data_IF_052959002391
#
_entry.id   IF_052959002391
#
_cell.length_a   1.000
_cell.length_b   1.000
_cell.length_c   1.000
_cell.angle_alpha   90.00
_cell.angle_beta   90.00
_cell.angle_gamma   90.00
#
_symmetry.space_group_name_H-M   'P 1'
#
loop_
_entity.id
_entity.type
_entity.pdbx_description
1 polymer ?
#
# COMPACT_ATOMS: atom_id res chain seq x y z
N UNK A 1 -27.57 31.83 -60.35
CA UNK A 1 -26.56 31.44 -59.89
C UNK A 1 -26.07 31.56 -58.98
N UNK A 2 -25.71 30.44 -57.46
CA UNK A 2 -25.17 30.58 -56.31
C UNK A 2 -24.11 30.27 -55.88
N UNK A 3 -23.01 30.93 -55.13
CA UNK A 3 -21.89 30.61 -55.29
C UNK A 3 -21.62 29.51 -53.68
N UNK A 4 -21.81 28.37 -53.55
CA UNK A 4 -21.53 27.61 -51.93
C UNK A 4 -20.27 27.61 -51.81
N UNK A 5 -19.87 28.35 -50.80
CA UNK A 5 -18.44 28.65 -49.75
C UNK A 5 -18.36 26.61 -49.23
N UNK A 6 -16.98 26.27 -49.74
CA UNK A 6 -16.31 25.22 -49.18
C UNK A 6 -15.98 25.42 -47.77
N UNK A 7 -16.31 24.87 -46.75
CA UNK A 7 -15.96 24.81 -45.16
C UNK A 7 -14.06 24.21 -45.10
N UNK A 8 -13.27 25.00 -44.90
CA UNK A 8 -11.79 24.70 -44.77
C UNK A 8 -11.68 23.51 -44.24
N UNK A 9 -10.82 22.93 -43.91
CA UNK A 9 -10.23 21.62 -43.43
C UNK A 9 -9.28 22.35 -42.03
N UNK A 10 -9.52 22.28 -41.20
CA UNK A 10 -8.62 22.31 -39.96
C UNK A 10 -7.53 21.30 -39.40
N UNK A 11 -6.57 20.77 -39.80
CA UNK A 11 -5.90 19.90 -39.49
C UNK A 11 -5.72 20.23 -37.95
N UNK A 12 -6.07 19.18 -37.38
CA UNK A 12 -5.34 18.82 -35.76
C UNK A 12 -3.94 18.18 -35.59
N UNK A 13 -2.86 18.47 -34.69
CA UNK A 13 -1.61 17.43 -34.71
C UNK A 13 -1.96 16.46 -34.27
N UNK A 14 -1.61 15.64 -33.92
CA UNK A 14 -1.78 14.09 -33.79
C UNK A 14 -1.50 14.27 -31.84
N UNK A 15 -2.16 13.14 -31.45
CA UNK A 15 -1.33 12.68 -30.12
C UNK A 15 -1.92 11.38 -30.15
N UNK A 16 -0.66 10.12 -30.74
CA UNK A 16 -0.92 9.00 -30.53
C UNK A 16 -0.97 8.42 -28.89
N UNK A 17 -1.90 8.72 -28.78
CA UNK A 17 -1.95 8.19 -27.23
C UNK A 17 -1.82 6.85 -27.26
N UNK A 18 -1.05 5.82 -27.32
CA UNK A 18 -1.26 4.49 -26.88
C UNK A 18 -1.89 4.25 -25.45
N UNK A 19 -3.36 3.54 -26.58
CA UNK A 19 -4.44 2.79 -25.55
C UNK A 19 -3.94 1.77 -25.07
N UNK A 20 -3.53 1.48 -23.89
CA UNK A 20 -3.26 -0.28 -23.09
C UNK A 20 -4.88 -0.21 -22.70
N UNK A 21 -5.15 -1.01 -23.23
CA UNK A 21 -6.52 -1.98 -22.61
C UNK A 21 -6.47 -3.31 -21.72
N UNK A 22 -5.60 -2.90 -21.03
CA UNK A 22 -5.94 -4.35 -20.08
C UNK A 22 -7.46 -5.01 -19.80
N UNK A 23 -7.85 -5.56 -20.47
CA UNK A 23 -8.97 -6.24 -19.74
C UNK A 23 -8.44 -6.72 -18.96
N UNK A 24 -9.05 -6.82 -17.89
CA UNK A 24 -8.98 -7.49 -16.48
C UNK A 24 -10.18 -8.62 -17.13
N UNK A 25 -9.18 -9.99 -17.26
CA UNK A 25 -10.05 -11.20 -17.14
C UNK A 25 -10.11 -11.36 -15.71
N UNK A 26 -11.19 -12.09 -15.37
CA UNK A 26 -11.80 -12.40 -13.85
C UNK A 26 -11.11 -13.63 -13.30
N UNK A 27 -10.20 -13.25 -12.89
CA UNK A 27 -8.83 -14.20 -11.81
C UNK A 27 -8.62 -14.09 -10.54
N UNK A 28 -9.12 -14.79 -9.40
CA UNK A 28 -9.02 -14.50 -8.23
C UNK A 28 -8.16 -14.04 -7.40
N UNK A 29 -7.67 -13.10 -6.43
CA UNK A 29 -6.46 -13.04 -5.27
C UNK A 29 -5.21 -12.57 -6.14
N UNK A 30 -5.22 -11.40 -6.33
CA UNK A 30 -3.85 -10.80 -6.78
C UNK A 30 -3.82 -9.51 -5.51
N UNK A 31 -2.70 -9.95 -4.77
CA UNK A 31 -2.05 -9.04 -3.41
C UNK A 31 -1.67 -7.87 -4.70
N UNK A 32 -1.63 -6.65 -4.51
CA UNK A 32 -1.75 -5.11 -4.92
C UNK A 32 0.12 -5.10 -3.68
N UNK A 33 1.18 -6.34 -4.51
CA UNK A 33 2.06 -6.09 -3.69
C UNK A 33 3.32 -4.98 -4.25
N UNK A 34 2.97 -3.57 -4.59
CA UNK A 34 3.82 -2.49 -4.58
C UNK A 34 5.16 -3.07 -3.49
N UNK A 35 5.89 -3.56 -4.91
CA UNK A 35 7.50 -3.37 -4.03
C UNK A 35 7.97 -1.87 -4.54
N UNK A 36 8.04 -1.35 -3.31
CA UNK A 36 8.95 0.15 -3.10
C UNK A 36 10.03 -0.08 -3.04
N UNK A 37 10.92 0.20 -4.53
CA UNK A 37 12.61 0.03 -4.16
C UNK A 37 12.93 1.20 -3.81
N UNK A 38 13.83 0.98 -2.30
CA UNK A 38 14.73 1.99 -1.82
C UNK A 38 15.65 2.26 -2.84
N UNK A 39 15.91 3.18 -3.16
CA UNK A 39 17.34 3.75 -4.22
C UNK A 39 17.94 4.58 -3.00
N UNK A 40 19.56 3.50 -3.10
CA UNK A 40 20.12 4.17 -1.99
C UNK A 40 21.34 5.19 -3.06
N UNK A 41 20.91 6.23 -2.79
CA UNK A 41 22.30 7.29 -3.16
C UNK A 41 23.77 6.85 -2.50
N UNK A 42 24.58 6.37 -3.25
CA UNK A 42 26.25 6.39 -2.78
C UNK A 42 26.55 7.22 -2.91
N UNK A 43 27.02 7.84 -1.53
CA UNK A 43 28.11 8.93 -1.10
C UNK A 43 29.21 8.05 -0.07
N UNK A 44 30.40 7.64 -1.15
CA UNK A 44 31.55 7.18 -0.66
C UNK A 44 33.05 8.38 0.37
N UNK A 45 32.09 7.95 1.36
CA UNK A 45 33.36 8.41 2.46
C UNK A 45 33.00 8.10 3.67
N UNK A 46 33.74 7.42 4.63
CA UNK A 46 33.72 6.88 5.75
C UNK A 46 32.96 6.82 6.74
N UNK A 47 32.74 5.36 7.27
CA UNK A 47 32.17 5.46 8.62
C UNK A 47 31.94 5.86 9.81
N UNK A 48 30.83 5.82 9.99
CA UNK A 48 30.56 5.62 11.70
C UNK A 48 29.17 5.99 11.56
N UNK A 49 28.48 4.88 12.36
CA UNK A 49 26.79 4.91 12.45
C UNK A 49 25.84 5.53 11.23
N UNK A 50 25.92 4.70 10.13
CA UNK A 50 25.13 4.94 9.03
C UNK A 50 23.42 4.36 9.93
N UNK A 51 22.82 5.63 10.44
CA UNK A 51 21.44 5.67 10.23
C UNK A 51 20.90 5.76 9.44
N UNK A 52 20.05 4.34 8.82
CA UNK A 52 19.55 4.47 7.31
C UNK A 52 18.51 5.14 7.21
N UNK A 53 18.56 6.54 7.11
CA UNK A 53 17.16 7.47 7.09
C UNK A 53 16.40 6.64 6.27
N UNK A 54 15.40 5.96 6.30
CA UNK A 54 14.19 5.21 5.54
C UNK A 54 13.66 6.63 5.62
N UNK A 55 13.34 7.41 4.08
CA UNK A 55 13.10 8.47 3.88
C UNK A 55 11.31 7.63 4.01
N UNK A 56 10.42 8.73 4.25
CA UNK A 56 9.02 7.93 5.02
C UNK A 56 8.54 7.46 3.61
N UNK A 57 7.85 6.23 3.76
CA UNK A 57 7.11 5.85 2.72
C UNK A 57 5.87 5.63 2.75
N UNK A 58 5.25 6.10 2.04
CA UNK A 58 3.60 6.32 2.03
C UNK A 58 3.42 5.61 0.53
N UNK A 59 2.28 4.83 1.60
CA UNK A 59 1.92 3.13 0.53
C UNK A 59 0.19 3.52 0.85
N UNK A 60 -0.65 3.55 -0.29
CA UNK A 60 -1.81 3.59 -0.23
C UNK A 60 -2.68 2.62 -0.45
N UNK A 61 -3.60 1.57 0.28
CA UNK A 61 -4.10 0.33 -0.12
C UNK A 61 -5.86 0.87 -0.49
N UNK A 62 -6.33 0.95 -1.49
CA UNK A 62 -7.88 0.77 -1.66
C UNK A 62 -8.37 -0.34 -1.23
N UNK A 63 -9.22 0.09 0.28
CA UNK A 63 -9.68 -1.16 0.73
C UNK A 63 -10.96 -1.65 0.08
N UNK A 64 -11.54 -2.84 -0.19
CA UNK A 64 -12.20 -3.49 -0.59
C UNK A 64 -13.52 -2.76 0.04
N UNK A 65 -14.88 -2.26 -1.17
CA UNK A 65 -15.74 -1.95 -0.14
C UNK A 65 -16.80 -2.59 0.94
N UNK A 66 -16.93 -2.09 1.41
CA UNK A 66 -17.87 -2.96 2.72
C UNK A 66 -19.22 -2.82 2.19
N UNK A 67 -20.00 -4.19 2.31
CA UNK A 67 -21.51 -4.21 1.94
C UNK A 67 -22.24 -4.57 2.63
N UNK A 68 -23.41 -3.67 2.51
CA UNK A 68 -24.77 -4.09 3.44
C UNK A 68 -24.74 -5.44 3.30
N UNK A 69 -24.63 -6.26 2.68
CA UNK A 69 -24.52 -7.71 3.01
C UNK A 69 -23.38 -8.16 4.00
N UNK A 70 -22.32 -7.84 4.08
CA UNK A 70 -21.00 -8.11 5.13
C UNK A 70 -21.73 -7.40 6.50
N UNK A 71 -22.38 -6.46 6.20
CA UNK A 71 -22.62 -5.83 7.88
C UNK A 71 -23.64 -6.28 8.30
N UNK A 72 -24.72 -6.08 7.53
CA UNK A 72 -25.93 -7.22 7.83
C UNK A 72 -25.94 -8.46 7.76
N UNK A 73 -25.09 -9.57 7.15
CA UNK A 73 -25.45 -10.82 7.60
C UNK A 73 -25.75 -11.59 6.93
N UNK A 74 -26.13 -11.09 5.30
CA UNK A 74 -26.61 -11.35 4.26
C UNK A 74 -28.38 -11.41 3.39
N UNK A 75 -28.65 -11.59 2.94
CA UNK A 75 -30.08 -11.40 1.54
C UNK A 75 -31.05 -11.13 2.73
N UNK A 76 -31.06 -12.05 4.30
CA UNK A 76 -31.96 -12.63 5.03
C UNK A 76 -32.59 -11.02 5.86
N UNK A 77 -31.26 -10.12 6.32
CA UNK A 77 -31.50 -8.57 6.44
C UNK A 77 -32.23 -7.47 5.55
N UNK A 78 -32.13 -7.77 4.42
CA UNK A 78 -32.56 -6.26 3.20
C UNK A 78 -34.41 -6.18 3.78
N UNK A 79 -34.66 -6.84 4.94
CA UNK A 79 -36.65 -6.50 4.49
C UNK A 79 -36.66 -6.32 5.49
N UNK A 80 -35.58 -5.76 6.77
CA UNK A 80 -36.73 -5.24 8.01
C UNK A 80 -37.05 -3.63 8.03
N UNK A 81 -38.08 -3.17 7.77
CA UNK A 81 -38.96 -2.34 7.57
C UNK A 81 -38.31 -1.57 9.12
N UNK A 82 -38.17 -0.13 8.08
CA UNK A 82 -37.61 0.74 9.48
C UNK A 82 -39.09 1.64 9.84
N UNK A 83 -39.51 0.95 10.40
CA UNK A 83 -40.80 1.39 11.59
C UNK A 83 -40.99 -0.01 12.07
N UNK A 84 -41.94 -0.30 13.62
CA UNK A 84 -42.48 -0.22 14.00
C UNK A 84 -42.78 -1.98 14.37
N UNK A 85 -42.26 -2.04 14.94
CA UNK A 85 -42.11 -3.87 15.49
C UNK A 85 -41.26 -3.88 16.61
N UNK A 86 -41.49 -3.69 18.29
CA UNK A 86 -40.38 -3.55 19.14
C UNK A 86 -40.16 -4.96 19.76
N UNK A 87 -39.48 -6.40 18.71
CA UNK A 87 -39.77 -7.47 19.87
C UNK A 87 -39.37 -8.39 18.96
N UNK A 88 -38.82 -8.11 17.75
CA UNK A 88 -37.38 -9.05 16.96
C UNK A 88 -36.29 -8.59 17.32
N UNK A 89 -35.46 -9.38 18.22
CA UNK A 89 -34.11 -9.72 18.47
C UNK A 89 -33.71 -9.62 17.41
N UNK A 90 -33.20 -8.21 17.21
CA UNK A 90 -32.61 -7.62 15.95
C UNK A 90 -30.96 -8.40 16.60
N UNK A 91 -30.14 -9.28 16.01
CA UNK A 91 -29.35 -9.99 16.16
C UNK A 91 -28.01 -9.29 16.13
N UNK A 92 -27.58 -8.33 16.87
CA UNK A 92 -26.92 -7.15 16.54
C UNK A 92 -25.45 -8.12 16.72
N UNK A 93 -24.81 -7.78 14.84
CA UNK A 93 -23.53 -8.17 15.42
C UNK A 93 -22.43 -7.40 15.93
N UNK A 94 -21.89 -7.54 16.82
CA UNK A 94 -21.29 -6.88 18.16
C UNK A 94 -20.17 -5.78 17.09
N UNK A 95 -19.31 -6.50 16.22
CA UNK A 95 -18.32 -6.08 15.49
C UNK A 95 -18.22 -6.86 14.19
N UNK A 96 -17.67 -5.95 13.29
CA UNK A 96 -16.65 -6.82 11.66
C UNK A 96 -15.62 -6.48 12.19
N UNK A 97 -14.82 -7.49 11.60
CA UNK A 97 -13.14 -7.44 11.78
C UNK A 97 -12.85 -8.26 10.54
N UNK A 98 -12.02 -7.27 9.34
CA UNK A 98 -11.27 -7.84 8.38
C UNK A 98 -9.49 -7.97 9.09
N UNK A 99 -9.17 -8.94 8.37
CA UNK A 99 -8.11 -9.16 8.93
C UNK A 99 -7.00 -8.73 7.31
N UNK A 100 -6.03 -7.94 7.25
CA UNK A 100 -5.15 -7.76 5.78
C UNK A 100 -3.65 -7.73 6.47
N UNK A 101 -3.28 -9.27 5.68
CA UNK A 101 -2.22 -9.63 5.90
C UNK A 101 -1.13 -8.95 4.40
N UNK A 102 0.14 -9.05 5.28
CA UNK A 102 1.16 -8.80 4.32
C UNK A 102 0.18 -7.56 3.37
N UNK A 103 0.01 -6.12 3.24
CA UNK A 103 -0.19 -4.90 3.38
C UNK A 103 0.91 -4.50 2.52
N UNK A 104 1.77 -4.62 3.35
CA UNK A 104 3.37 -3.96 3.16
C UNK A 104 4.26 -4.50 2.80
N UNK A 105 5.42 -4.59 1.90
CA UNK A 105 6.74 -5.62 2.56
C UNK A 105 8.37 -4.33 2.19
N UNK A 106 8.99 -4.50 3.00
CA UNK A 106 9.96 -3.93 3.33
C UNK A 106 10.98 -4.62 3.43
N UNK A 107 12.33 -4.35 2.48
CA UNK A 107 13.85 -4.67 2.71
C UNK A 107 14.60 -4.18 3.54
N UNK A 108 15.02 -4.88 4.32
CA UNK A 108 15.65 -4.37 5.60
C UNK A 108 17.17 -4.63 6.19
N UNK A 109 18.44 -4.01 6.25
CA UNK A 109 19.41 -4.90 6.80
C UNK A 109 19.37 -6.00 7.76
N UNK A 110 19.94 -7.43 7.43
CA UNK A 110 19.91 -8.12 8.89
C UNK A 110 19.87 -7.46 9.72
N UNK A 111 20.50 -6.83 10.31
CA UNK A 111 20.82 -6.32 11.47
C UNK A 111 19.71 -5.42 12.13
N UNK A 112 19.15 -4.73 11.31
CA UNK A 112 17.68 -4.22 11.89
C UNK A 112 16.55 -5.28 12.70
N UNK A 113 15.92 -5.45 13.85
CA UNK A 113 15.26 -6.35 14.17
C UNK A 113 13.61 -5.71 13.56
N UNK A 114 12.84 -6.49 13.53
CA UNK A 114 11.25 -6.32 12.79
C UNK A 114 10.60 -5.17 13.96
N UNK A 115 10.49 -5.41 15.18
CA UNK A 115 10.00 -4.86 16.23
C UNK A 115 10.68 -3.54 16.11
N UNK A 116 11.85 -3.29 15.39
CA UNK A 116 12.24 -1.43 15.44
C UNK A 116 11.50 -0.75 14.44
N UNK A 117 11.06 -1.62 13.68
CA UNK A 117 9.81 -0.92 12.53
C UNK A 117 8.69 -0.06 13.06
N UNK A 118 8.60 1.32 12.95
CA UNK A 118 7.59 2.16 13.64
C UNK A 118 6.53 1.92 12.43
N UNK A 119 5.57 1.37 12.48
CA UNK A 119 4.55 1.62 11.15
C UNK A 119 3.10 2.03 11.58
N UNK A 120 2.70 3.38 10.93
CA UNK A 120 1.13 3.51 11.55
C UNK A 120 0.19 3.78 10.06
N UNK A 121 -1.12 3.64 10.78
CA UNK A 121 -2.23 3.25 9.67
C UNK A 121 -3.13 4.60 9.74
N UNK A 122 -3.97 5.22 8.76
CA UNK A 122 -4.65 6.52 8.77
C UNK A 122 -6.08 5.82 8.19
N UNK A 123 -6.67 5.79 8.10
CA UNK A 123 -8.23 5.30 6.80
C UNK A 123 -8.29 6.94 6.98
N UNK A 124 -8.87 7.04 5.91
CA UNK A 124 -9.63 8.53 5.34
C UNK A 124 -10.57 7.76 4.81
N UNK A 125 -12.19 8.48 5.11
CA UNK A 125 -13.59 7.99 4.31
C UNK A 125 -13.45 8.54 2.74
N UNK A 126 -14.61 8.37 2.36
CA UNK A 126 -14.10 8.90 1.06
C UNK A 126 -14.81 10.24 1.20
N UNK A 127 -15.76 10.64 2.05
CA UNK A 127 -15.55 12.27 2.18
C UNK A 127 -15.14 13.13 2.90
N UNK A 128 -13.32 12.16 3.06
CA UNK A 128 -12.08 13.05 3.68
C UNK A 128 -12.37 12.69 4.97
N UNK A 129 -13.15 12.14 6.31
CA UNK A 129 -12.88 12.22 7.40
C UNK A 129 -11.88 11.02 8.12
N UNK A 130 -11.33 11.09 8.81
CA UNK A 130 -10.33 9.91 9.20
C UNK A 130 -10.75 9.24 10.65
N UNK A 131 -10.50 8.18 10.34
CA UNK A 131 -10.83 6.80 11.30
C UNK A 131 -12.74 6.42 10.60
N UNK A 132 -13.07 6.80 9.45
CA UNK A 132 -14.11 6.84 8.79
C UNK A 132 -14.26 5.93 7.69
N UNK A 133 -15.42 4.79 7.55
CA UNK A 133 -15.76 4.62 6.26
C UNK A 133 -17.42 5.63 5.55
N UNK A 134 -16.76 6.29 4.97
CA UNK A 134 -18.42 7.30 4.25
C UNK A 134 -19.40 6.30 2.89
N UNK A 135 -20.69 6.19 3.43
CA UNK A 135 -21.86 5.53 2.53
C UNK A 135 -21.34 6.51 1.16
N UNK A 136 -21.33 5.58 -0.54
CA UNK A 136 -21.13 6.37 -1.68
C UNK A 136 -21.91 7.35 -1.87
N UNK A 137 -23.44 7.08 -1.56
CA UNK A 137 -24.70 7.49 -2.36
C UNK A 137 -25.18 8.85 -1.14
N UNK A 138 -24.74 8.53 0.16
CA UNK A 138 -24.61 9.41 1.21
C UNK A 138 -23.24 9.54 2.27
N UNK A 139 -22.87 10.73 1.62
CA UNK A 139 -21.49 10.82 2.38
C UNK A 139 -21.75 11.47 4.27
N UNK A 140 -22.59 11.99 4.52
CA UNK A 140 -23.17 11.99 5.64
C UNK A 140 -23.43 10.47 6.63
N UNK A 141 -23.28 9.88 5.94
CA UNK A 141 -23.68 8.69 6.83
C UNK A 141 -22.35 7.80 7.05
N UNK A 142 -21.51 7.27 7.96
CA UNK A 142 -20.61 7.45 8.53
C UNK A 142 -20.25 5.86 9.15
N UNK A 143 -19.18 5.15 9.26
CA UNK A 143 -19.15 4.00 10.02
C UNK A 143 -17.93 4.02 11.05
N UNK A 144 -17.83 4.00 12.19
CA UNK A 144 -16.26 4.39 12.96
C UNK A 144 -15.43 3.28 12.29
N UNK A 145 -14.13 3.27 12.35
CA UNK A 145 -13.46 2.10 12.15
C UNK A 145 -12.52 2.36 13.23
N UNK A 146 -11.60 0.88 13.88
CA UNK A 146 -10.73 0.76 14.42
C UNK A 146 -9.66 0.19 13.67
N UNK A 147 -8.41 0.54 13.78
CA UNK A 147 -7.17 -0.13 13.37
C UNK A 147 -5.97 -0.76 14.03
N UNK A 148 -6.12 -1.91 14.57
CA UNK A 148 -4.74 -2.58 14.83
C UNK A 148 -3.88 -3.15 14.25
N UNK A 149 -2.52 -2.38 13.98
CA UNK A 149 -1.31 -3.25 13.67
C UNK A 149 -1.19 -4.57 14.42
N UNK A 150 -0.54 -5.18 12.77
CA UNK A 150 -0.37 -6.87 12.96
C UNK A 150 1.16 -6.26 12.98
N UNK A 151 1.72 -7.61 14.13
CA UNK A 151 3.59 -7.70 14.27
C UNK A 151 4.18 -7.56 13.25
N UNK A 152 5.26 -6.67 12.51
CA UNK A 152 5.48 -7.15 11.44
C UNK A 152 6.60 -8.79 11.38
N UNK A 153 7.17 -9.17 10.36
CA UNK A 153 7.35 -10.51 10.75
C UNK A 153 8.51 -10.69 9.37
N UNK A 154 9.34 -11.43 9.64
CA UNK A 154 10.10 -11.73 8.32
C UNK A 154 9.82 -12.58 7.64
N UNK A 155 9.54 -12.90 5.87
CA UNK A 155 9.09 -13.39 5.26
C UNK A 155 10.28 -13.93 4.25
N UNK A 156 11.36 -13.68 4.65
CA UNK A 156 12.44 -13.79 3.41
C UNK A 156 13.90 -13.23 3.91
N UNK A 157 14.91 -14.14 3.85
CA UNK A 157 16.30 -13.44 3.82
C UNK A 157 16.95 -13.77 2.18
N UNK A 158 17.80 -12.47 2.06
CA UNK A 158 18.14 -12.46 1.10
C UNK A 158 19.49 -12.00 1.14
N UNK A 159 20.65 -12.85 0.09
CA UNK A 159 22.11 -12.18 0.21
C UNK A 159 22.17 -11.84 -0.99
N UNK A 160 23.07 -10.32 -1.12
CA UNK A 160 23.40 -9.72 -2.29
C UNK A 160 25.29 -9.79 -2.25
N UNK A 161 25.91 -10.48 -3.01
CA UNK A 161 26.98 -10.39 -3.16
C UNK A 161 27.53 -8.61 -3.52
N UNK A 162 27.92 -7.87 -2.86
CA UNK A 162 29.07 -6.82 -3.43
C UNK A 162 30.54 -7.27 -4.15
N UNK A 163 30.75 -7.05 -5.02
CA UNK A 163 32.15 -7.03 -5.68
C UNK A 163 32.89 -5.68 -4.89
N UNK A 164 33.62 -5.77 -3.83
CA UNK A 164 34.16 -4.28 -3.70
C UNK A 164 35.18 -4.34 -4.99
N UNK A 165 35.86 -3.46 -5.73
CA UNK A 165 37.25 -3.62 -6.51
C UNK A 165 38.35 -2.55 -5.78
N UNK A 166 38.91 -3.00 -5.05
CA UNK A 166 39.57 -2.14 -3.91
C UNK A 166 40.41 -1.45 -4.91
N UNK A 167 40.12 -0.07 -4.81
CA UNK A 167 40.75 0.99 -6.02
C UNK A 167 42.55 1.19 -5.43
N UNK A 168 43.42 0.16 -6.57
CA UNK A 168 44.55 0.47 -6.44
C UNK A 168 45.11 2.09 -6.55
N UNK A 169 45.79 2.75 -5.61
CA UNK A 169 45.91 3.70 -5.39
C UNK A 169 46.99 3.90 -6.36
N UNK A 170 47.08 4.31 -7.12
CA UNK A 170 48.47 4.43 -8.03
C UNK A 170 49.15 5.39 -8.05
N UNK A 171 49.47 5.29 -7.43
CA UNK A 171 51.31 6.63 -6.88
C UNK A 171 52.47 5.31 -8.28
N UNK A 172 52.32 6.34 -9.22
CA UNK A 172 53.06 5.49 -10.42
C UNK A 172 54.59 6.12 -9.66
N UNK A 173 55.50 4.19 -9.66
CA UNK A 173 56.45 3.97 -10.12
C UNK A 173 57.08 2.57 -10.08
N UNK A 174 57.36 2.10 -11.51
CA UNK A 174 58.06 0.57 -11.49
C UNK A 174 57.30 -0.74 -11.11
N UNK A 175 56.56 -1.28 -12.55
CA UNK A 175 57.03 -2.57 -12.61
C UNK A 175 57.04 -3.84 -11.36
N UNK A 176 55.85 -4.10 -11.28
CA UNK A 176 54.72 -5.30 -11.03
C UNK A 176 53.81 -5.42 -10.15
N UNK A 177 52.71 -5.82 -11.15
CA UNK A 177 51.37 -5.55 -10.77
C UNK A 177 51.32 -6.65 -9.78
N UNK A 178 51.04 -6.83 -8.51
CA UNK A 178 50.45 -8.29 -7.85
C UNK A 178 49.42 -8.36 -8.18
N UNK A 179 48.27 -9.60 -8.34
CA UNK A 179 46.98 -10.25 -8.09
C UNK A 179 46.23 -9.81 -7.31
N UNK A 180 45.36 -8.39 -7.68
CA UNK A 180 44.09 -7.87 -7.29
C UNK A 180 43.29 -8.96 -6.06
N UNK A 181 43.50 -8.61 -5.22
CA UNK A 181 42.57 -9.95 -4.27
C UNK A 181 41.96 -8.99 -4.12
N UNK A 182 40.53 -9.85 -4.89
CA UNK A 182 39.14 -9.58 -5.00
C UNK A 182 38.74 -9.71 -3.32
N UNK A 183 37.68 -8.85 -2.86
CA UNK A 183 36.95 -8.83 -1.28
C UNK A 183 35.98 -9.25 -1.79
N UNK A 184 35.44 -10.04 -1.49
CA UNK A 184 33.51 -10.28 -1.51
C UNK A 184 33.05 -10.05 -0.25
N UNK A 185 32.41 -8.82 -0.48
CA UNK A 185 31.47 -8.71 1.14
C UNK A 185 30.01 -8.70 0.77
N UNK A 186 29.61 -10.04 1.92
CA UNK A 186 28.30 -10.22 1.79
C UNK A 186 27.02 -9.59 2.48
N UNK A 187 26.18 -8.97 1.77
CA UNK A 187 24.80 -8.21 2.64
C UNK A 187 24.08 -8.90 2.52
N UNK A 188 23.61 -9.03 3.89
CA UNK A 188 22.39 -9.60 3.93
C UNK A 188 21.29 -8.83 4.48
N UNK A 189 19.82 -9.02 3.95
CA UNK A 189 18.42 -8.57 4.14
C UNK A 189 17.46 -9.50 4.57
N UNK A 190 16.39 -9.05 5.24
CA UNK A 190 15.25 -9.13 5.90
C UNK A 190 14.41 -8.79 5.03
N UNK A 191 13.62 -9.57 4.12
CA UNK A 191 12.28 -9.00 3.82
C UNK A 191 11.41 -9.32 4.79
N UNK A 192 10.83 -8.28 5.46
CA UNK A 192 9.80 -7.61 6.13
C UNK A 192 8.62 -7.44 5.79
N UNK A 193 7.33 -7.96 6.27
CA UNK A 193 5.53 -7.76 5.86
C UNK A 193 5.39 -7.17 6.98
N UNK A 194 4.22 -6.80 7.03
CA UNK A 194 3.51 -6.11 8.14
C UNK A 194 1.43 -6.16 7.16
N UNK A 195 0.59 -5.71 8.33
CA UNK A 195 -0.45 -5.74 7.82
C UNK A 195 -1.59 -5.12 9.24
N UNK A 196 -2.56 -5.14 9.11
CA UNK A 196 -3.96 -4.45 9.88
C UNK A 196 -5.06 -5.42 9.50
N UNK A 197 -5.49 -5.23 11.28
CA UNK A 197 -6.81 -5.41 11.77
C UNK A 197 -7.79 -4.52 11.33
N UNK A 198 -8.88 -4.18 10.84
CA UNK A 198 -9.78 -3.89 10.35
C UNK A 198 -10.75 -3.95 10.76
N UNK A 199 -11.46 -3.00 12.30
CA UNK A 199 -12.61 -3.51 12.71
C UNK A 199 -13.58 -2.59 12.40
N UNK A 200 -15.07 -2.99 12.12
CA UNK A 200 -16.27 -1.61 12.24
C UNK A 200 -16.96 -1.95 13.00
N UNK A 201 -17.83 -0.83 13.34
CA UNK A 201 -18.69 -0.53 14.35
C UNK A 201 -20.18 -0.53 13.62
N UNK A 202 -20.84 -2.09 12.99
CA UNK A 202 -22.16 -1.74 12.42
C UNK A 202 -23.40 -0.92 12.99
N UNK A 203 -23.18 -0.36 14.52
CA UNK A 203 -24.36 -0.05 15.30
C UNK A 203 -24.19 1.70 14.49
N UNK A 204 -23.79 1.70 13.78
CA UNK A 204 -23.56 3.65 12.91
C UNK A 204 -24.13 3.03 11.60
N UNK A 205 -24.50 1.71 11.34
CA UNK A 205 -25.11 2.07 10.00
C UNK A 205 -27.00 2.78 9.72
N UNK A 206 -26.79 3.35 8.99
CA UNK A 206 -27.97 4.57 8.87
C UNK A 206 -28.54 4.00 7.59
N UNK A 207 -27.77 3.83 6.55
CA UNK A 207 -28.59 3.31 5.14
C UNK A 207 -27.44 2.00 4.30
N UNK A 208 -28.56 1.31 3.93
CA UNK A 208 -28.10 0.07 3.25
C UNK A 208 -27.57 0.53 1.70
N UNK A 209 -26.50 0.23 1.81
CA UNK A 209 -25.53 0.06 0.54
C UNK A 209 -23.69 -0.09 0.66
N UNK A 210 -23.08 0.70 0.22
CA UNK A 210 -21.82 0.74 -0.06
C UNK A 210 -20.94 1.64 0.69
N UNK A 211 -20.10 1.25 1.85
CA UNK A 211 -19.01 1.94 2.25
C UNK A 211 -17.74 2.23 2.24
N UNK A 212 -17.10 3.49 1.89
CA UNK A 212 -15.56 3.23 1.08
C UNK A 212 -14.75 4.07 1.61
N UNK A 213 -13.35 3.81 1.86
CA UNK A 213 -12.23 4.57 2.49
C UNK A 213 -11.07 4.18 1.61
N UNK A 214 -9.75 5.12 2.29
CA UNK A 214 -9.04 5.16 1.47
C UNK A 214 -7.95 4.81 2.74
N UNK A 215 -7.04 3.75 3.04
CA UNK A 215 -5.74 2.72 4.03
C UNK A 215 -5.04 3.79 3.80
N UNK A 216 -4.21 4.62 4.45
CA UNK A 216 -2.69 5.15 4.13
C UNK A 216 -1.89 4.57 5.22
N UNK A 217 -0.84 3.86 4.44
CA UNK A 217 0.56 2.94 5.61
C UNK A 217 1.78 3.87 4.95
N UNK A 218 2.13 4.48 7.04
CA UNK A 218 3.60 5.05 7.11
C UNK A 218 4.78 4.49 7.74
N UNK A 219 5.01 4.30 6.66
CA UNK A 219 6.13 3.36 7.53
C UNK A 219 7.79 4.25 7.62
N UNK A 220 7.77 4.74 9.21
CA UNK A 220 9.07 5.53 9.88
C UNK A 220 10.17 4.41 10.13
N UNK A 221 11.37 5.13 9.53
CA UNK A 221 12.92 4.34 9.47
C UNK A 221 13.18 5.17 11.08
N UNK A 222 14.05 4.53 11.51
CA UNK A 222 14.70 4.63 12.41
C UNK A 222 15.98 5.76 12.01
#
# INVERSE_FOLDING_TARGET
MKHRKKPGFLKKPGFYGLQISFLLEKSLHSALAIMVCLGILTNAAESTERSIQLSYLQHQALLDPVTSFELLGGPAYQALPIRSDSHAATLLVEEISRTLPSLWQIRVSEKMSPGSLRVSYQLTGANGKAGRLSHLDFPKAEISVSLQPLPPRVIKQEEMLIEEEEGVNVDATTAQTPPSKRVVNIQRFNIIEGGVIISFDPSQIQYAGTYAGTLTILIHGL
#
